data_IF_512785635259
#
_entry.id   IF_512785635259
#
_cell.length_a   1.000
_cell.length_b   1.000
_cell.length_c   1.000
_cell.angle_alpha   90.00
_cell.angle_beta   90.00
_cell.angle_gamma   90.00
#
_symmetry.space_group_name_H-M   'P 1'
#
loop_
_entity.id
_entity.type
_entity.pdbx_description
1 polymer ?
#
# COMPACT_ATOMS: atom_id res chain seq x y z
N UNK A 1 -4.57 27.30 -93.77
CA UNK A 1 -5.58 26.13 -93.29
C UNK A 1 -5.05 25.36 -92.15
N UNK A 2 -4.28 24.91 -92.80
CA UNK A 2 -3.52 24.10 -91.22
C UNK A 2 -3.37 24.29 -89.79
N UNK A 3 -3.02 25.45 -89.81
CA UNK A 3 -3.16 26.01 -88.57
C UNK A 3 -4.07 26.27 -87.79
N UNK A 4 -5.09 26.07 -87.93
CA UNK A 4 -6.72 26.32 -86.90
C UNK A 4 -6.81 24.60 -86.92
N UNK A 5 -6.76 23.55 -87.73
CA UNK A 5 -6.92 22.75 -87.27
C UNK A 5 -6.16 22.12 -86.04
N UNK A 6 -4.92 22.32 -86.09
CA UNK A 6 -3.59 22.39 -85.23
C UNK A 6 -4.38 22.91 -84.24
N UNK A 7 -4.89 23.95 -84.00
CA UNK A 7 -5.15 24.64 -82.86
C UNK A 7 -6.21 23.69 -81.97
N UNK A 8 -7.30 23.25 -82.94
CA UNK A 8 -8.34 22.61 -82.90
C UNK A 8 -7.99 21.27 -82.11
N UNK A 9 -7.04 20.84 -82.38
CA UNK A 9 -6.59 19.52 -82.37
C UNK A 9 -5.61 19.52 -80.58
N UNK A 10 -5.34 20.74 -80.26
CA UNK A 10 -4.49 20.92 -79.05
C UNK A 10 -5.90 21.28 -78.11
N UNK A 11 -7.00 21.71 -78.67
CA UNK A 11 -7.91 22.29 -77.92
C UNK A 11 -8.68 21.15 -77.45
N UNK A 12 -9.01 20.14 -78.19
CA UNK A 12 -9.52 18.95 -77.89
C UNK A 12 -8.77 18.20 -77.20
N UNK A 13 -7.80 17.68 -76.96
CA UNK A 13 -6.68 17.16 -76.21
C UNK A 13 -6.86 17.63 -74.93
N UNK A 14 -6.73 19.25 -74.84
CA UNK A 14 -6.96 19.62 -73.70
C UNK A 14 -8.01 19.63 -72.60
N UNK A 15 -9.11 19.60 -73.31
CA UNK A 15 -10.44 19.30 -72.89
C UNK A 15 -10.51 18.13 -72.14
N UNK A 16 -9.95 16.75 -72.98
CA UNK A 16 -10.04 15.85 -72.76
C UNK A 16 -9.34 15.25 -71.56
N UNK A 17 -7.79 15.80 -71.79
CA UNK A 17 -7.02 15.84 -70.37
C UNK A 17 -7.68 16.80 -68.71
N UNK A 18 -8.41 17.93 -69.40
CA UNK A 18 -8.97 18.11 -68.48
C UNK A 18 -10.27 17.28 -67.61
N UNK A 19 -11.14 17.01 -68.38
CA UNK A 19 -11.90 16.06 -68.17
C UNK A 19 -11.42 14.59 -67.36
N UNK A 20 -10.53 14.09 -67.85
CA UNK A 20 -10.01 13.08 -67.24
C UNK A 20 -9.01 13.33 -66.09
N UNK A 21 -8.49 14.23 -65.60
CA UNK A 21 -7.69 15.09 -64.17
C UNK A 21 -9.48 15.62 -63.59
N UNK A 22 -10.20 15.92 -63.71
CA UNK A 22 -11.16 15.92 -63.14
C UNK A 22 -12.21 14.21 -62.25
N UNK A 23 -12.00 13.88 -63.32
CA UNK A 23 -12.82 12.66 -63.11
C UNK A 23 -11.59 11.31 -61.92
N UNK A 24 -10.50 11.46 -62.08
CA UNK A 24 -9.47 10.89 -61.65
C UNK A 24 -9.45 11.68 -60.02
N UNK A 25 -9.67 13.17 -59.75
CA UNK A 25 -9.55 13.90 -58.17
C UNK A 25 -10.83 13.69 -57.66
N UNK A 26 -12.36 13.58 -58.64
CA UNK A 26 -13.18 12.83 -57.97
C UNK A 26 -13.29 11.43 -57.53
N UNK A 27 -12.32 10.42 -58.29
CA UNK A 27 -12.36 9.23 -57.65
C UNK A 27 -11.03 8.83 -56.31
N UNK A 28 -9.77 10.19 -56.11
CA UNK A 28 -9.34 9.94 -55.41
C UNK A 28 -10.18 10.60 -53.71
N UNK A 29 -10.78 11.17 -53.91
CA UNK A 29 -11.61 11.88 -52.98
C UNK A 29 -12.58 11.03 -52.42
N UNK A 30 -13.66 10.35 -53.28
CA UNK A 30 -13.92 9.15 -52.95
C UNK A 30 -13.43 7.98 -51.83
N UNK A 31 -12.03 7.57 -52.57
CA UNK A 31 -11.57 6.55 -52.01
C UNK A 31 -10.45 7.38 -50.62
N UNK A 32 -10.06 8.06 -50.71
CA UNK A 32 -9.93 8.92 -49.28
C UNK A 32 -11.25 8.97 -48.61
N UNK A 33 -12.11 9.22 -48.75
CA UNK A 33 -13.70 9.13 -47.73
C UNK A 33 -13.55 7.49 -47.37
N UNK A 34 -13.83 6.87 -48.33
CA UNK A 34 -13.86 5.42 -47.84
C UNK A 34 -12.70 4.84 -46.96
N UNK A 35 -11.52 5.09 -47.12
CA UNK A 35 -10.54 4.71 -46.25
C UNK A 35 -10.73 5.46 -44.72
N UNK A 36 -11.23 6.83 -45.01
CA UNK A 36 -11.60 7.36 -43.57
C UNK A 36 -12.66 6.82 -42.86
N UNK A 37 -13.69 6.09 -43.06
CA UNK A 37 -14.75 5.39 -43.32
C UNK A 37 -14.32 3.82 -42.91
N UNK A 38 -13.81 3.42 -42.96
CA UNK A 38 -13.02 2.16 -42.40
C UNK A 38 -12.39 2.13 -41.13
N UNK A 39 -11.18 3.34 -41.17
CA UNK A 39 -10.59 3.30 -40.38
C UNK A 39 -11.15 3.58 -38.76
N UNK A 40 -12.08 4.99 -39.21
CA UNK A 40 -13.68 5.31 -38.13
C UNK A 40 -14.37 4.34 -37.43
N UNK A 41 -14.39 3.04 -38.58
CA UNK A 41 -15.23 1.91 -37.96
C UNK A 41 -14.40 1.08 -37.81
N UNK A 42 -13.19 0.93 -37.49
CA UNK A 42 -12.24 -0.06 -36.98
C UNK A 42 -12.23 0.63 -35.58
N UNK A 43 -11.80 1.70 -35.29
CA UNK A 43 -11.68 2.83 -34.24
C UNK A 43 -12.82 2.36 -33.39
N UNK A 44 -14.00 2.33 -34.26
CA UNK A 44 -15.02 2.28 -33.46
C UNK A 44 -15.09 0.87 -32.67
N UNK A 45 -15.01 0.04 -33.29
CA UNK A 45 -15.37 -1.44 -33.08
C UNK A 45 -14.10 -1.97 -31.48
N UNK A 46 -12.82 -1.20 -31.83
CA UNK A 46 -11.91 -1.14 -30.95
C UNK A 46 -12.28 -0.51 -29.52
N UNK A 47 -12.95 0.51 -29.56
CA UNK A 47 -13.42 1.37 -28.38
C UNK A 47 -14.63 0.52 -28.16
N UNK A 48 -15.30 0.00 -28.93
CA UNK A 48 -16.27 -0.70 -28.56
C UNK A 48 -16.17 -2.19 -27.42
N UNK A 49 -15.43 -3.09 -28.15
CA UNK A 49 -14.96 -3.71 -27.57
C UNK A 49 -14.05 -3.92 -26.17
N UNK A 50 -13.39 -3.03 -26.28
CA UNK A 50 -12.25 -2.44 -24.85
C UNK A 50 -13.22 -1.86 -23.73
N UNK A 51 -14.08 -1.35 -24.39
CA UNK A 51 -15.64 -0.95 -22.88
C UNK A 51 -16.10 -1.86 -22.45
N UNK A 52 -16.61 -2.86 -23.09
CA UNK A 52 -17.39 -4.03 -22.80
C UNK A 52 -16.51 -4.90 -22.32
N UNK A 53 -15.40 -5.43 -22.37
CA UNK A 53 -14.12 -5.94 -21.94
C UNK A 53 -14.45 -5.00 -20.26
N UNK A 54 -13.89 -3.90 -20.44
CA UNK A 54 -14.01 -2.97 -18.77
C UNK A 54 -15.13 -3.69 -18.27
N UNK A 55 -16.13 -2.79 -18.78
CA UNK A 55 -17.29 -3.41 -17.91
C UNK A 55 -17.50 -4.45 -17.37
N UNK A 56 -17.50 -5.11 -18.28
CA UNK A 56 -17.57 -6.51 -17.83
C UNK A 56 -16.44 -7.04 -16.89
N UNK A 57 -15.72 -6.49 -16.32
CA UNK A 57 -14.62 -7.46 -15.41
C UNK A 57 -14.67 -6.44 -13.84
N UNK A 58 -15.48 -5.42 -14.41
CA UNK A 58 -15.81 -4.63 -12.89
C UNK A 58 -17.32 -4.72 -12.27
N UNK A 59 -18.44 -4.94 -13.25
CA UNK A 59 -19.37 -5.99 -12.91
C UNK A 59 -19.14 -7.05 -11.79
N UNK A 60 -18.57 -7.91 -12.81
CA UNK A 60 -18.01 -9.24 -11.81
C UNK A 60 -17.38 -9.70 -10.72
N UNK A 61 -16.62 -8.33 -10.35
CA UNK A 61 -15.86 -8.26 -8.90
C UNK A 61 -16.31 -7.06 -8.26
N UNK A 62 -16.94 -7.78 -7.02
CA UNK A 62 -17.21 -7.16 -5.72
C UNK A 62 -16.74 -7.35 -4.71
N UNK A 63 -15.92 -7.26 -3.86
CA UNK A 63 -15.08 -7.53 -2.26
C UNK A 63 -14.78 -6.10 -1.70
N UNK A 64 -15.74 -6.02 -0.41
CA UNK A 64 -15.77 -5.29 0.58
C UNK A 64 -15.39 -5.52 1.78
N UNK A 65 -14.09 -4.18 2.12
CA UNK A 65 -13.66 -3.91 3.53
C UNK A 65 -14.47 -3.73 4.19
N UNK A 66 -15.30 -3.94 5.31
CA UNK A 66 -16.11 -3.51 6.18
C UNK A 66 -15.47 -2.62 7.62
N UNK A 67 -15.37 -1.79 7.99
CA UNK A 67 -15.39 -1.15 9.24
C UNK A 67 -16.63 -0.78 9.63
N UNK A 68 -17.35 -1.57 10.34
CA UNK A 68 -19.09 -1.67 10.91
C UNK A 68 -19.82 -1.70 9.54
N UNK A 69 -19.81 -0.28 8.82
CA UNK A 69 -21.02 -0.23 7.76
C UNK A 69 -20.28 0.98 6.69
N UNK A 70 -19.07 1.21 7.26
CA UNK A 70 -18.37 1.87 6.27
C UNK A 70 -17.03 1.32 5.42
N UNK A 71 -17.32 1.30 3.94
CA UNK A 71 -16.29 0.54 3.24
C UNK A 71 -15.18 1.25 3.24
N UNK A 72 -13.79 0.64 3.44
CA UNK A 72 -12.39 0.84 3.77
C UNK A 72 -11.51 -0.02 2.49
N UNK A 73 -9.98 0.79 2.15
CA UNK A 73 -9.38 0.41 1.46
C UNK A 73 -8.08 -0.24 2.49
N UNK A 74 -7.65 0.57 3.26
CA UNK A 74 -7.07 1.02 4.21
C UNK A 74 -7.53 0.75 6.23
N UNK A 75 -6.66 0.06 6.67
CA UNK A 75 -6.93 0.61 8.34
C UNK A 75 -6.23 1.41 9.04
N UNK A 76 -6.52 2.46 9.00
CA UNK A 76 -5.57 3.60 9.97
C UNK A 76 -6.13 4.12 11.11
N UNK A 77 -5.28 3.71 12.16
CA UNK A 77 -5.79 3.43 13.51
C UNK A 77 -4.86 4.40 14.53
N UNK A 78 -5.23 5.35 15.29
CA UNK A 78 -4.63 5.63 16.93
C UNK A 78 -5.05 5.23 17.67
N UNK A 79 -3.53 4.33 18.84
CA UNK A 79 -4.06 4.00 20.21
C UNK A 79 -3.49 5.47 20.92
N UNK A 80 -4.91 5.80 21.37
CA UNK A 80 -4.81 6.82 22.36
C UNK A 80 -3.92 7.18 23.59
N UNK A 81 -4.70 5.83 23.74
CA UNK A 81 -4.15 5.37 25.33
C UNK A 81 -2.76 4.26 25.41
N UNK A 82 -2.31 3.86 24.45
CA UNK A 82 -1.11 3.17 25.06
C UNK A 82 -0.51 3.16 26.57
N UNK A 83 -0.55 2.26 27.31
CA UNK A 83 0.16 2.03 28.60
C UNK A 83 0.79 1.06 28.83
N UNK A 84 1.63 0.20 29.55
CA UNK A 84 1.79 -0.76 30.06
C UNK A 84 0.57 -1.12 31.00
N UNK A 85 0.66 -2.31 31.30
CA UNK A 85 -0.91 -3.10 31.37
C UNK A 85 -2.36 -2.77 30.87
N UNK A 86 -2.29 -2.28 29.57
CA UNK A 86 -3.41 -1.47 29.25
C UNK A 86 -4.67 -2.51 28.47
N UNK A 87 -6.06 -2.90 28.38
CA UNK A 87 -6.25 -3.56 27.70
C UNK A 87 -5.96 -3.65 25.91
N UNK A 88 -6.33 -5.04 25.81
CA UNK A 88 -5.84 -5.23 24.17
C UNK A 88 -6.98 -4.37 23.44
N UNK A 89 -6.43 -3.38 22.92
CA UNK A 89 -6.95 -2.89 21.71
C UNK A 89 -7.30 -4.01 20.33
N UNK A 90 -8.73 -3.74 19.98
CA UNK A 90 -8.81 -5.20 18.81
C UNK A 90 -9.85 -4.31 17.70
N UNK A 91 -9.22 -4.36 16.58
CA UNK A 91 -9.55 -3.53 15.68
C UNK A 91 -10.17 -4.92 14.56
N UNK A 92 -11.48 -5.22 14.64
CA UNK A 92 -12.19 -6.53 13.39
C UNK A 92 -12.45 -5.76 11.39
N UNK A 93 -12.03 -5.88 10.94
CA UNK A 93 -12.48 -5.80 9.76
C UNK A 93 -13.49 -7.00 9.08
N UNK A 94 -14.59 -6.60 8.33
CA UNK A 94 -15.35 -7.29 7.96
C UNK A 94 -14.64 -7.44 6.32
N UNK A 95 -14.49 -8.63 5.90
CA UNK A 95 -14.41 -8.84 4.44
C UNK A 95 -15.56 -9.53 4.03
N UNK A 96 -16.17 -8.63 2.93
CA UNK A 96 -17.67 -9.61 1.68
C UNK A 96 -17.00 -10.11 0.62
N UNK A 97 -16.91 -11.25 -0.22
CA UNK A 97 -16.80 -11.37 -1.22
C UNK A 97 -18.23 -11.44 -2.11
N UNK A 98 -18.88 -10.84 -2.67
CA UNK A 98 -20.08 -10.55 -3.65
C UNK A 98 -20.46 -10.36 -4.95
N UNK A 99 -18.94 -11.17 -5.21
CA UNK A 99 -18.37 -11.64 -7.02
C UNK A 99 -18.78 -13.31 -7.41
N UNK A 100 -18.77 -13.66 -8.40
CA UNK A 100 -19.19 -15.01 -9.02
C UNK A 100 -17.20 -15.59 -8.57
N UNK A 101 -16.95 -15.27 -8.02
CA UNK A 101 -15.44 -15.25 -8.30
C UNK A 101 -14.86 -15.55 -6.71
N UNK A 102 -14.01 -16.70 -6.32
CA UNK A 102 -12.98 -16.94 -5.53
C UNK A 102 -12.33 -15.53 -5.26
N UNK A 103 -11.24 -15.18 -4.29
CA UNK A 103 -10.56 -14.14 -4.19
C UNK A 103 -9.67 -14.42 -2.87
N UNK A 104 -8.66 -14.21 -3.15
CA UNK A 104 -7.38 -14.45 -2.50
C UNK A 104 -7.14 -13.09 -1.37
N UNK A 105 -7.48 -13.25 -0.13
CA UNK A 105 -6.94 -12.08 0.72
C UNK A 105 -5.47 -11.96 1.43
N UNK A 106 -5.01 -10.55 1.05
CA UNK A 106 -3.80 -9.98 1.78
C UNK A 106 -4.08 -8.64 2.89
N UNK A 107 -2.99 -8.90 3.25
CA UNK A 107 -2.55 -7.31 3.85
C UNK A 107 -1.28 -7.11 4.33
N UNK A 108 -0.49 -6.09 3.85
CA UNK A 108 0.71 -5.27 4.49
C UNK A 108 0.68 -4.39 5.38
N UNK A 109 1.89 -4.16 6.31
CA UNK A 109 1.64 -3.36 7.50
C UNK A 109 2.48 -1.51 6.57
N UNK A 110 2.25 -1.02 6.56
CA UNK A 110 2.28 0.31 5.18
C UNK A 110 3.33 1.60 6.21
N UNK A 111 3.03 1.86 7.81
CA UNK A 111 3.59 2.53 8.24
C UNK A 111 3.03 1.95 9.76
N UNK A 112 4.29 2.09 10.83
CA UNK A 112 3.72 2.17 12.07
C UNK A 112 4.82 3.38 12.79
N UNK A 113 3.72 4.01 13.45
CA UNK A 113 4.85 5.27 14.19
C UNK A 113 4.81 4.83 15.81
N UNK A 114 5.65 5.76 16.00
CA UNK A 114 5.54 5.71 17.80
C UNK A 114 6.33 6.95 18.25
N UNK A 115 5.15 8.05 18.88
CA UNK A 115 5.51 9.15 19.36
C UNK A 115 5.91 10.36 18.12
N UNK A 116 4.92 9.69 16.84
CA UNK A 116 5.07 10.56 15.45
C UNK A 116 6.33 9.83 14.69
N UNK A 117 7.34 8.91 14.81
CA UNK A 117 8.37 8.61 14.22
C UNK A 117 8.14 7.08 13.49
N UNK A 118 7.98 7.08 12.44
CA UNK A 118 7.87 5.70 11.85
C UNK A 118 9.62 4.71 12.15
N UNK A 119 8.57 3.91 12.54
CA UNK A 119 9.53 2.86 13.25
C UNK A 119 9.73 1.51 12.57
N UNK A 120 9.19 2.00 11.36
CA UNK A 120 9.22 0.14 10.41
C UNK A 120 10.73 0.01 10.20
N UNK A 121 11.20 -1.32 9.83
CA UNK A 121 12.60 -1.12 9.25
C UNK A 121 13.19 -1.10 7.43
N UNK A 122 14.04 -0.31 7.36
CA UNK A 122 14.94 -0.30 6.30
C UNK A 122 14.46 -1.55 5.25
N UNK A 123 13.57 -0.70 4.03
CA UNK A 123 13.09 -1.98 3.25
C UNK A 123 11.98 -2.78 3.19
N UNK A 124 11.13 -2.24 4.59
CA UNK A 124 9.97 -3.03 5.05
C UNK A 124 8.76 -3.07 3.79
N UNK A 125 8.72 -2.64 2.99
CA UNK A 125 7.86 -3.09 1.65
C UNK A 125 8.53 -4.68 0.69
N UNK A 126 9.48 -4.80 1.45
CA UNK A 126 10.27 -5.58 0.76
C UNK A 126 10.17 -7.38 1.79
N UNK A 127 9.67 -7.03 3.14
CA UNK A 127 9.31 -7.98 4.30
C UNK A 127 7.99 -8.59 3.94
N UNK A 128 7.94 -9.96 4.64
CA UNK A 128 7.16 -10.37 5.31
C UNK A 128 5.83 -9.90 5.96
N UNK A 129 4.95 -9.60 6.73
CA UNK A 129 3.94 -9.19 7.26
C UNK A 129 5.01 -9.60 8.92
N UNK A 130 4.94 -11.37 8.82
CA UNK A 130 5.43 -12.20 10.30
C UNK A 130 6.73 -11.07 10.43
N UNK A 131 7.54 -10.88 9.19
CA UNK A 131 9.35 -10.68 9.77
C UNK A 131 9.26 -9.20 10.26
N UNK A 132 8.18 -7.97 9.82
CA UNK A 132 7.78 -6.87 10.38
C UNK A 132 7.39 -7.03 11.45
N UNK A 133 6.20 -7.74 12.16
CA UNK A 133 5.76 -8.14 13.18
C UNK A 133 6.76 -8.56 14.42
N UNK A 134 7.50 -9.67 14.12
CA UNK A 134 8.87 -10.21 14.39
C UNK A 134 9.94 -8.74 14.71
N UNK A 135 10.14 -8.49 14.25
CA UNK A 135 11.16 -6.71 14.18
C UNK A 135 10.27 -5.95 15.26
N UNK A 136 9.22 -5.51 15.33
CA UNK A 136 8.68 -4.94 16.20
C UNK A 136 9.07 -5.09 17.44
N UNK A 137 8.16 -6.72 18.01
CA UNK A 137 8.03 -7.65 19.35
C UNK A 137 9.54 -7.26 19.72
N UNK A 138 10.59 -7.40 18.62
CA UNK A 138 12.24 -7.27 19.44
C UNK A 138 12.83 -5.94 20.06
N UNK A 139 11.97 -5.21 19.77
CA UNK A 139 12.41 -3.82 19.89
C UNK A 139 11.36 -3.21 20.73
N UNK A 140 9.99 -3.51 20.78
CA UNK A 140 9.51 -2.74 21.78
C UNK A 140 8.03 -3.47 22.65
N UNK A 141 8.11 -2.53 23.54
CA UNK A 141 7.05 -3.71 25.13
C UNK A 141 5.86 -3.61 24.61
N UNK A 142 4.95 -3.97 23.71
CA UNK A 142 4.08 -4.03 23.03
C UNK A 142 3.71 -5.25 22.20
N UNK A 143 2.67 -6.16 22.17
CA UNK A 143 2.24 -6.95 21.39
C UNK A 143 1.39 -6.37 20.52
N UNK A 144 1.52 -6.63 19.12
CA UNK A 144 1.04 -6.51 17.76
C UNK A 144 0.99 -7.75 17.00
N UNK A 145 -0.25 -7.79 16.42
CA UNK A 145 -1.05 -8.80 15.84
C UNK A 145 -1.78 -8.76 15.17
N UNK A 146 -1.60 -9.67 13.83
CA UNK A 146 -2.28 -9.08 12.77
C UNK A 146 -3.44 -10.50 11.84
N UNK A 147 -4.06 -10.84 11.74
CA UNK A 147 -4.27 -12.09 11.37
C UNK A 147 -5.94 -12.26 11.00
N UNK A 148 -6.32 -13.35 9.84
CA UNK A 148 -6.87 -13.31 9.46
C UNK A 148 -7.71 -14.79 9.47
N UNK A 149 -9.22 -14.96 9.50
CA UNK A 149 -9.63 -16.14 9.83
C UNK A 149 -9.64 -16.91 8.55
N UNK A 150 -9.21 -16.02 7.25
CA UNK A 150 -9.10 -16.73 5.87
C UNK A 150 -8.35 -16.03 5.27
N UNK A 151 -7.45 -17.38 4.32
CA UNK A 151 -6.95 -16.67 3.20
C UNK A 151 -7.72 -16.74 1.18
N UNK A 152 -8.25 -17.18 1.61
CA UNK A 152 -9.51 -17.42 0.27
C UNK A 152 -10.75 -17.36 0.92
N UNK A 153 -11.45 -16.18 0.47
CA UNK A 153 -12.85 -15.72 0.75
C UNK A 153 -13.29 -16.33 -0.84
N UNK A 154 -14.38 -17.26 -0.83
CA UNK A 154 -14.89 -18.06 -1.37
C UNK A 154 -16.38 -17.26 -1.68
N UNK A 155 -16.81 -17.33 -2.81
CA UNK A 155 -17.81 -16.48 -3.92
C UNK A 155 -19.10 -16.56 -2.44
N UNK A 156 -19.28 -15.43 -2.58
CA UNK A 156 -20.69 -14.90 -1.54
C UNK A 156 -20.43 -15.39 -0.19
N UNK A 157 -19.08 -15.24 0.36
CA UNK A 157 -19.02 -15.20 1.83
C UNK A 157 -18.17 -14.50 2.16
N UNK A 158 -18.38 -14.54 3.55
CA UNK A 158 -17.76 -13.45 4.49
C UNK A 158 -16.65 -14.30 5.07
N UNK A 159 -15.62 -13.08 5.59
CA UNK A 159 -14.28 -13.37 6.24
C UNK A 159 -14.06 -12.45 7.64
N UNK A 160 -13.16 -12.16 8.26
CA UNK A 160 -12.68 -11.31 8.84
C UNK A 160 -10.94 -11.12 9.36
N UNK A 161 -10.71 -10.00 9.48
CA UNK A 161 -9.29 -9.53 9.31
C UNK A 161 -9.38 -8.69 10.82
N UNK A 162 -8.32 -8.89 11.59
CA UNK A 162 -8.22 -8.43 12.85
C UNK A 162 -6.70 -7.83 13.19
N UNK A 163 -6.50 -7.16 13.86
CA UNK A 163 -5.86 -6.39 14.45
C UNK A 163 -6.05 -6.18 15.91
N UNK A 164 -4.87 -6.91 16.57
CA UNK A 164 -4.79 -6.58 18.15
C UNK A 164 -3.36 -5.50 18.56
N UNK A 165 -3.69 -4.67 19.45
CA UNK A 165 -2.74 -3.94 20.06
C UNK A 165 -2.69 -4.30 21.76
N UNK A 166 -1.81 -4.88 22.05
CA UNK A 166 -1.88 -4.80 23.54
C UNK A 166 -0.09 -4.57 24.09
N UNK A 167 -0.80 -4.37 25.16
CA UNK A 167 0.93 -3.65 26.10
C UNK A 167 0.84 -4.15 27.72
N UNK A 168 1.51 -5.65 27.83
CA UNK A 168 0.93 -6.67 29.01
C UNK A 168 2.21 -5.89 30.13
N UNK A 169 2.13 -6.11 31.41
CA UNK A 169 2.81 -5.67 32.27
C UNK A 169 4.08 -7.56 32.62
N UNK A 170 3.13 -8.32 32.08
CA UNK A 170 4.11 -9.86 32.36
C UNK A 170 4.60 -9.72 30.63
N UNK A 171 5.32 -9.78 30.52
CA UNK A 171 6.42 -10.37 29.52
C UNK A 171 7.56 -11.48 29.73
N UNK A 172 7.79 -12.28 28.62
CA UNK A 172 8.66 -13.21 28.60
C UNK A 172 9.75 -12.81 28.41
N UNK A 173 10.30 -11.67 27.96
CA UNK A 173 11.77 -11.16 27.30
C UNK A 173 12.24 -10.37 29.04
N UNK A 174 13.35 -10.25 29.62
CA UNK A 174 13.96 -9.48 30.53
C UNK A 174 14.62 -8.22 29.48
N UNK A 175 14.79 -8.37 28.39
CA UNK A 175 15.27 -7.45 28.15
C UNK A 175 15.34 -7.12 26.79
N UNK A 176 15.58 -5.51 26.85
CA UNK A 176 14.37 -4.60 25.62
C UNK A 176 15.67 -4.42 24.60
N UNK A 177 16.04 -4.55 23.59
CA UNK A 177 16.56 -3.60 22.42
C UNK A 177 17.02 -2.29 22.25
N UNK A 178 17.86 -1.71 22.54
CA UNK A 178 17.41 0.05 22.12
C UNK A 178 17.22 0.15 20.93
N UNK A 179 16.27 0.94 20.47
CA UNK A 179 16.24 1.85 19.05
C UNK A 179 16.56 2.98 18.97
N UNK A 180 16.24 3.84 18.17
CA UNK A 180 15.96 5.12 18.33
C UNK A 180 15.47 6.09 18.59
N UNK A 181 14.34 5.43 19.61
CA UNK A 181 13.34 5.94 20.29
C UNK A 181 13.88 6.04 21.87
N UNK A 182 14.35 5.02 21.75
CA UNK A 182 14.77 5.39 23.49
C UNK A 182 15.93 6.22 23.56
N UNK A 183 16.24 7.43 24.72
CA UNK A 183 16.53 8.22 25.04
C UNK A 183 18.02 7.73 26.35
N UNK A 184 19.17 8.04 25.89
CA UNK A 184 20.24 8.37 27.13
C UNK A 184 19.51 8.67 28.55
N UNK A 185 19.46 7.58 29.55
CA UNK A 185 18.96 7.93 30.96
C UNK A 185 20.24 7.63 31.74
N UNK A 186 20.88 8.17 32.72
CA UNK A 186 22.10 8.03 33.49
C UNK A 186 21.21 7.24 34.79
N UNK A 187 19.90 6.78 34.86
CA UNK A 187 19.75 6.12 36.39
C UNK A 187 19.28 4.72 35.37
N UNK A 188 19.70 4.19 34.22
CA UNK A 188 19.41 3.14 33.69
C UNK A 188 20.53 2.13 33.41
N UNK A 189 20.81 1.25 33.79
CA UNK A 189 21.49 0.09 33.33
C UNK A 189 21.37 -0.37 32.14
N UNK A 190 22.53 -0.41 31.54
CA UNK A 190 22.66 -0.63 29.70
C UNK A 190 23.61 -1.90 29.61
N UNK A 191 22.57 -2.87 29.00
CA UNK A 191 23.32 -4.52 29.12
C UNK A 191 23.83 -4.76 27.69
N UNK A 192 25.08 -5.15 27.48
CA UNK A 192 25.04 -6.09 26.12
C UNK A 192 25.16 -7.20 26.16
N UNK A 193 24.45 -7.97 24.73
CA UNK A 193 24.81 -9.34 24.88
C UNK A 193 25.71 -10.66 24.15
N UNK A 194 26.80 -10.90 25.22
CA UNK A 194 27.96 -11.69 25.00
C UNK A 194 27.59 -12.73 25.50
N UNK A 195 28.23 -13.99 24.78
CA UNK A 195 28.60 -15.05 24.87
C UNK A 195 27.05 -15.97 25.40
N UNK A 196 25.89 -15.77 24.88
CA UNK A 196 25.06 -16.09 25.52
C UNK A 196 23.94 -15.43 26.79
N UNK A 197 24.94 -14.30 26.95
CA UNK A 197 24.27 -13.65 28.31
C UNK A 197 24.09 -12.35 28.20
N UNK A 198 23.41 -11.61 29.08
CA UNK A 198 23.25 -10.15 29.19
C UNK A 198 24.15 -9.63 30.17
N UNK A 199 25.09 -8.79 30.06
CA UNK A 199 26.41 -8.28 30.64
C UNK A 199 26.35 -6.64 30.59
N UNK A 200 26.43 -6.21 31.90
CA UNK A 200 25.92 -4.74 32.20
C UNK A 200 27.55 -3.94 31.77
N UNK A 201 27.08 -2.82 30.96
CA UNK A 201 28.06 -1.97 30.55
C UNK A 201 28.52 -0.53 30.86
N UNK A 202 28.67 -1.17 31.98
CA UNK A 202 29.04 0.49 32.44
C UNK A 202 30.24 1.50 32.62
N UNK A 203 30.11 0.92 30.75
CA UNK A 203 30.84 2.55 30.10
C UNK A 203 30.09 3.29 29.18
N UNK A 204 28.44 3.05 29.22
CA UNK A 204 27.76 3.98 28.62
C UNK A 204 27.46 5.20 28.97
N UNK A 205 27.31 6.42 28.90
CA UNK A 205 27.53 8.04 28.75
C UNK A 205 26.50 8.20 27.76
N UNK A 206 25.81 9.78 28.20
CA UNK A 206 25.31 10.36 27.36
C UNK A 206 26.10 10.45 26.18
N UNK A 207 27.19 10.35 25.83
CA UNK A 207 28.35 10.66 24.75
C UNK A 207 28.45 9.91 23.43
N UNK A 208 28.47 8.53 24.22
CA UNK A 208 28.63 7.51 23.45
C UNK A 208 27.52 6.50 23.13
N UNK A 209 26.16 6.79 24.04
CA UNK A 209 24.89 6.15 23.52
C UNK A 209 24.69 5.73 22.15
N UNK A 210 24.56 7.08 21.55
CA UNK A 210 23.86 6.97 20.25
C UNK A 210 24.71 6.34 19.37
N UNK A 211 25.75 6.29 19.84
CA UNK A 211 26.95 5.25 18.80
C UNK A 211 26.46 3.80 18.56
N UNK A 212 26.32 3.24 20.51
CA UNK A 212 26.48 2.10 20.62
C UNK A 212 24.92 1.61 20.58
N UNK A 213 23.57 2.63 20.61
CA UNK A 213 21.58 2.34 21.14
C UNK A 213 21.56 0.84 19.75
N UNK A 214 22.15 0.31 18.84
CA UNK A 214 21.45 -0.54 18.26
C UNK A 214 22.12 -2.20 18.99
N UNK A 215 23.41 -2.02 19.58
CA UNK A 215 23.89 -3.11 20.95
C UNK A 215 23.43 -3.24 21.98
N UNK A 216 22.70 -2.22 22.50
CA UNK A 216 22.39 -2.20 23.77
C UNK A 216 20.46 -2.97 24.29
N UNK A 217 20.96 -3.42 25.24
CA UNK A 217 19.91 -3.89 25.91
C UNK A 217 19.38 -2.93 27.04
N UNK A 218 18.22 -2.83 27.63
CA UNK A 218 17.90 -2.37 28.62
C UNK A 218 16.62 -3.27 29.26
N UNK A 219 16.99 -3.01 30.84
CA UNK A 219 16.21 -4.59 31.44
C UNK A 219 14.44 -3.56 31.60
N UNK A 220 13.49 -4.60 31.13
CA UNK A 220 12.35 -4.66 31.14
C UNK A 220 11.47 -3.49 32.22
N UNK A 221 11.86 -4.24 33.41
CA UNK A 221 10.65 -3.10 33.59
C UNK A 221 11.01 -1.23 33.86
N UNK A 222 12.66 -1.51 33.70
CA UNK A 222 13.16 0.07 33.69
C UNK A 222 12.13 0.91 32.20
N UNK A 223 12.54 -0.04 30.65
CA UNK A 223 11.90 0.07 29.59
C UNK A 223 10.93 0.45 29.42
N UNK A 224 9.59 -0.45 30.44
CA UNK A 224 8.20 -0.32 30.06
C UNK A 224 7.95 0.85 30.66
N UNK A 225 8.74 1.47 31.96
CA UNK A 225 7.96 2.52 32.74
C UNK A 225 8.42 3.49 32.00
N UNK A 226 9.64 4.01 31.16
CA UNK A 226 10.55 4.71 30.92
C UNK A 226 9.32 5.42 29.02
N UNK A 227 9.09 3.89 28.51
CA UNK A 227 8.24 4.21 27.42
C UNK A 227 7.51 5.06 27.82
N UNK A 228 6.39 4.30 28.70
CA UNK A 228 5.05 4.64 29.04
C UNK A 228 4.68 6.14 29.86
N UNK A 229 6.16 6.53 30.35
CA UNK A 229 6.08 8.14 30.66
C UNK A 229 6.32 8.63 29.77
N UNK A 230 7.57 7.82 28.31
CA UNK A 230 7.41 9.27 27.40
C UNK A 230 6.19 9.16 26.43
N UNK A 231 5.46 8.41 26.57
CA UNK A 231 4.09 8.24 25.62
C UNK A 231 2.92 9.28 26.15
N UNK A 232 3.10 9.41 27.51
CA UNK A 232 2.50 9.91 28.52
C UNK A 232 2.54 11.70 27.73
N UNK A 233 3.82 11.66 28.14
CA UNK A 233 4.42 13.35 27.96
C UNK A 233 4.12 13.49 26.30
N UNK A 234 4.30 12.62 25.20
CA UNK A 234 4.38 12.92 23.73
C UNK A 234 2.30 13.26 23.83
N UNK A 235 1.77 12.40 23.92
CA UNK A 235 0.06 12.79 23.97
C UNK A 235 -0.33 13.85 24.79
N UNK A 236 0.41 14.22 25.75
CA UNK A 236 -0.20 15.54 26.65
C UNK A 236 0.52 16.66 26.05
N UNK A 237 1.47 16.70 25.21
CA UNK A 237 2.26 17.65 24.50
C UNK A 237 1.75 18.06 23.17
N UNK A 238 1.85 16.63 22.23
CA UNK A 238 1.21 16.70 21.07
C UNK A 238 -0.19 16.50 20.82
N UNK A 239 -0.81 16.12 21.83
CA UNK A 239 -2.26 15.96 21.69
C UNK A 239 -2.74 15.17 20.85
N UNK A 240 -1.67 14.13 19.97
CA UNK A 240 -1.66 13.13 19.13
C UNK A 240 -1.63 11.35 20.14
N UNK A 241 -2.25 10.68 19.72
CA UNK A 241 -1.94 9.43 20.14
C UNK A 241 -0.56 8.55 19.81
N UNK A 242 0.48 7.97 21.13
CA UNK A 242 1.25 7.57 21.00
C UNK A 242 1.34 6.77 19.85
N UNK A 243 0.90 5.62 19.65
CA UNK A 243 1.19 4.58 18.74
C UNK A 243 0.08 4.67 17.48
N UNK A 244 0.53 4.71 16.15
CA UNK A 244 -0.20 5.11 15.10
C UNK A 244 0.24 3.96 13.80
N UNK A 245 -0.82 2.93 13.38
CA UNK A 245 -0.16 2.23 12.25
C UNK A 245 -1.41 2.21 11.20
N UNK A 246 -0.80 2.28 9.99
CA UNK A 246 -1.58 2.12 8.89
C UNK A 246 -1.15 0.59 8.27
N UNK A 247 -2.64 -0.26 7.46
CA UNK A 247 -2.41 -1.17 6.79
C UNK A 247 -3.21 -1.33 5.86
N UNK A 248 -2.74 -1.73 4.79
CA UNK A 248 -3.62 -1.81 3.56
C UNK A 248 -3.85 -3.28 3.02
N UNK A 249 -4.87 -3.44 2.61
CA UNK A 249 -6.03 -4.53 2.37
C UNK A 249 -5.90 -4.71 0.77
N UNK A 250 -5.76 -5.78 0.48
CA UNK A 250 -5.87 -6.33 -0.62
C UNK A 250 -6.42 -7.64 -0.98
N UNK A 251 -7.22 -7.69 -2.12
CA UNK A 251 -7.67 -8.71 -2.71
C UNK A 251 -7.22 -9.16 -4.06
N UNK A 252 -7.46 -10.55 -4.72
CA UNK A 252 -6.51 -10.80 -6.07
C UNK A 252 -7.84 -11.88 -6.43
N UNK A 253 -8.47 -12.04 -7.52
CA UNK A 253 -8.78 -13.01 -7.94
C UNK A 253 -8.45 -14.10 -8.19
N UNK A 254 -9.14 -15.57 -8.03
CA UNK A 254 -7.95 -16.67 -8.07
C UNK A 254 -8.84 -16.83 -9.33
N UNK A 255 -7.67 -17.83 -10.12
CA UNK A 255 -8.84 -18.29 -11.43
C UNK A 255 -8.95 -19.50 -11.33
#
# INVERSE_FOLDING_TARGET
>A
MADIEELKRKQQRYLALKKKTKRTKRFAILMFLMLFAVNAYAWFIYITESRLDLSAKIVSWDVNFLNGSQEVSEVYEVVENAAPGMDTYTKTINIRNLSDFDAEFSYMLTDFQIMGESVLPLGANSMTVGEILAYLEERYPFNFEMSTDIDTIHTNSDGQFTINFGWDFEDTSKYYKIDDIYRFNPSFDYYRYVDGAYVLDETITAYNYNQNASSLYLYKDDADSFFGMECQEYVRSSSEGCVKYRTHLKVQQIE
#
